data_IF_755883325145
#
_entry.id   IF_755883325145
#
_cell.length_a   1.000
_cell.length_b   1.000
_cell.length_c   1.000
_cell.angle_alpha   90.00
_cell.angle_beta   90.00
_cell.angle_gamma   90.00
#
_symmetry.space_group_name_H-M   'P 1'
#
loop_
_entity.id
_entity.type
_entity.pdbx_description
1 polymer ?
#
# COMPACT_ATOMS: atom_id res chain seq x y z
N UNK A 1 -13.05 13.68 -18.91
CA UNK A 1 -13.39 14.44 -17.60
C UNK A 1 -12.95 14.69 -16.22
N UNK A 2 -12.28 13.17 -15.76
CA UNK A 2 -11.31 12.90 -14.68
C UNK A 2 -9.88 13.40 -14.84
N UNK A 3 -9.93 13.56 -16.37
CA UNK A 3 -8.23 13.78 -16.84
C UNK A 3 -7.50 15.09 -16.24
N UNK A 4 -8.69 16.07 -16.06
CA UNK A 4 -8.10 16.99 -15.18
C UNK A 4 -8.31 17.32 -13.79
N UNK A 5 -8.47 16.55 -13.03
CA UNK A 5 -8.03 16.71 -11.92
C UNK A 5 -6.25 16.77 -11.82
N UNK A 6 -6.28 18.03 -10.89
CA UNK A 6 -4.77 17.76 -9.94
C UNK A 6 -4.54 16.90 -9.51
N UNK A 7 -3.24 16.78 -8.97
CA UNK A 7 -2.89 15.55 -7.57
C UNK A 7 -3.74 15.88 -6.49
N UNK A 8 -4.33 15.10 -5.78
CA UNK A 8 -4.97 15.52 -4.56
C UNK A 8 -6.28 16.02 -4.74
N UNK A 9 -6.93 16.27 -6.26
CA UNK A 9 -8.10 16.67 -6.34
C UNK A 9 -9.28 15.03 -6.36
N UNK A 10 -10.25 15.37 -6.10
CA UNK A 10 -11.67 14.58 -6.07
C UNK A 10 -12.88 15.19 -6.45
N UNK A 11 -13.54 14.16 -6.99
CA UNK A 11 -15.35 14.42 -7.09
C UNK A 11 -15.96 13.64 -6.73
N UNK A 12 -17.01 14.10 -5.34
CA UNK A 12 -17.10 13.66 -4.48
C UNK A 12 -18.65 13.41 -4.89
N UNK A 13 -19.48 12.50 -4.50
CA UNK A 13 -20.46 11.97 -5.32
C UNK A 13 -21.04 10.44 -4.56
N UNK A 14 -22.84 10.64 -4.69
CA UNK A 14 -23.34 9.84 -3.65
C UNK A 14 -23.93 10.22 -2.31
N UNK A 15 -24.74 9.24 -1.77
CA UNK A 15 -25.59 9.37 -0.33
C UNK A 15 -24.58 10.73 0.71
N UNK A 16 -23.83 10.95 0.60
CA UNK A 16 -22.64 11.60 1.42
C UNK A 16 -22.65 12.63 1.09
N UNK A 17 -23.29 13.04 0.54
CA UNK A 17 -23.28 14.90 -0.22
C UNK A 17 -24.64 15.19 -0.81
N UNK A 18 -24.90 16.86 -0.69
CA UNK A 18 -26.30 16.71 -1.11
C UNK A 18 -26.20 17.20 -1.94
N UNK A 19 -24.74 17.59 -3.15
CA UNK A 19 -24.72 17.57 -4.66
C UNK A 19 -23.30 17.28 -5.03
N UNK A 20 -22.95 16.85 -6.08
CA UNK A 20 -21.83 16.52 -6.88
C UNK A 20 -20.71 17.94 -6.37
N UNK A 21 -19.98 17.41 -5.61
CA UNK A 21 -19.12 18.49 -5.46
C UNK A 21 -17.33 18.23 -5.88
N UNK A 22 -16.18 18.87 -6.14
CA UNK A 22 -14.92 19.31 -6.28
C UNK A 22 -14.42 19.36 -5.26
N UNK A 23 -13.57 18.57 -4.50
CA UNK A 23 -13.00 19.22 -3.61
C UNK A 23 -11.07 18.50 -3.95
N UNK A 24 -10.60 19.43 -2.50
CA UNK A 24 -9.47 18.82 -2.95
C UNK A 24 -8.89 18.02 -1.07
N UNK A 25 -8.65 17.00 -1.04
CA UNK A 25 -8.32 15.96 -0.04
C UNK A 25 -6.90 16.12 0.14
N UNK A 26 -6.67 16.66 1.77
CA UNK A 26 -5.19 17.01 2.24
C UNK A 26 -4.62 15.95 2.96
N UNK A 27 -3.67 15.87 3.07
CA UNK A 27 -2.67 14.73 2.92
C UNK A 27 -2.83 13.97 3.92
N UNK A 28 -2.98 12.77 4.76
CA UNK A 28 -2.93 12.17 5.40
C UNK A 28 -1.91 12.39 6.29
N UNK A 29 -1.60 12.58 7.73
CA UNK A 29 -0.90 12.47 8.94
C UNK A 29 -0.80 11.66 10.07
N UNK A 30 -0.26 10.95 10.45
CA UNK A 30 1.09 10.75 9.43
C UNK A 30 0.71 9.90 8.62
N UNK A 31 1.82 10.18 7.02
CA UNK A 31 2.00 9.85 5.82
C UNK A 31 1.92 8.14 5.76
N UNK A 32 1.17 7.92 5.13
CA UNK A 32 1.24 6.11 4.68
C UNK A 32 2.85 5.41 4.33
N UNK A 33 3.48 4.61 4.81
CA UNK A 33 4.14 4.03 4.31
C UNK A 33 4.22 3.36 2.48
N UNK A 34 4.09 4.64 1.67
CA UNK A 34 3.21 3.90 0.83
C UNK A 34 4.32 4.27 -0.61
N UNK A 35 5.67 4.87 -0.17
CA UNK A 35 6.80 5.41 -1.41
C UNK A 35 7.34 3.73 -1.25
N UNK A 36 7.55 3.25 -2.68
CA UNK A 36 7.92 2.02 -2.84
C UNK A 36 8.91 1.39 -1.54
N UNK A 37 8.87 0.34 -1.40
CA UNK A 37 9.75 -0.16 -0.04
C UNK A 37 11.41 -0.21 -0.98
N UNK A 38 11.96 0.55 -0.41
CA UNK A 38 13.42 1.46 -1.28
C UNK A 38 13.86 -0.17 -1.66
N UNK A 39 14.00 -0.57 -3.05
CA UNK A 39 14.63 -1.84 -3.23
C UNK A 39 16.07 -2.25 -3.30
N UNK A 40 16.89 -0.88 -3.50
CA UNK A 40 17.89 -1.05 -3.04
C UNK A 40 19.09 -1.28 -1.88
N UNK A 41 17.60 -0.45 -0.77
CA UNK A 41 18.27 -0.42 0.87
C UNK A 41 17.62 -1.94 0.99
N UNK A 42 16.59 -2.81 0.57
CA UNK A 42 16.07 -4.08 1.28
C UNK A 42 17.27 -5.16 0.79
N UNK A 43 17.45 -4.96 -0.79
CA UNK A 43 18.56 -5.56 -1.28
C UNK A 43 19.86 -5.70 -0.90
N UNK A 44 20.51 -4.59 -0.37
CA UNK A 44 21.98 -4.13 0.23
C UNK A 44 21.78 -4.78 1.55
N UNK A 45 20.79 -5.22 2.13
CA UNK A 45 21.13 -6.22 3.44
C UNK A 45 21.25 -7.31 3.14
N UNK A 46 22.26 -7.63 4.00
CA UNK A 46 22.46 -9.32 4.48
C UNK A 46 21.30 -10.38 4.00
N UNK A 47 21.02 -11.14 2.96
CA UNK A 47 19.96 -12.07 3.67
C UNK A 47 19.78 -12.63 4.92
N UNK A 48 18.28 -12.44 5.62
CA UNK A 48 17.58 -13.01 6.74
C UNK A 48 18.85 -14.53 6.51
N UNK A 49 19.19 -15.28 7.38
CA UNK A 49 19.60 -16.36 7.62
C UNK A 49 18.19 -17.19 7.17
N UNK A 50 17.82 -17.53 6.19
CA UNK A 50 16.61 -18.45 6.27
C UNK A 50 17.10 -20.25 6.51
N UNK A 51 16.03 -20.79 7.92
CA UNK A 51 16.66 -22.03 8.36
C UNK A 51 15.54 -22.45 6.51
N UNK A 52 15.73 -23.35 5.56
CA UNK A 52 15.31 -23.74 4.78
C UNK A 52 14.79 -25.25 5.20
N UNK A 53 15.30 -26.08 6.62
CA UNK A 53 15.00 -27.03 6.98
C UNK A 53 13.56 -27.28 7.75
N UNK A 54 13.58 -25.86 8.78
CA UNK A 54 12.43 -25.34 9.08
C UNK A 54 11.43 -25.12 8.42
N UNK A 55 11.18 -24.39 7.53
CA UNK A 55 10.47 -24.06 6.29
C UNK A 55 9.77 -25.56 5.87
N UNK A 56 10.55 -26.41 5.23
CA UNK A 56 10.35 -27.63 4.76
C UNK A 56 9.52 -28.52 6.00
N UNK A 57 9.90 -28.65 7.17
CA UNK A 57 9.30 -29.21 8.02
C UNK A 57 8.00 -28.92 8.68
N UNK A 58 7.65 -27.17 8.70
CA UNK A 58 6.70 -26.62 8.43
C UNK A 58 5.43 -27.04 7.50
N UNK A 59 5.71 -26.99 6.19
CA UNK A 59 5.16 -27.38 5.28
C UNK A 59 5.11 -28.90 4.50
N UNK A 60 5.77 -29.44 5.23
CA UNK A 60 5.86 -31.00 5.52
C UNK A 60 4.44 -31.91 6.59
N UNK A 61 4.71 -30.79 7.72
CA UNK A 61 3.71 -30.93 8.35
C UNK A 61 2.27 -30.31 8.43
N UNK A 62 1.99 -29.39 7.31
CA UNK A 62 0.79 -29.38 6.96
C UNK A 62 -0.26 -29.73 6.29
N UNK A 63 0.13 -31.24 7.23
CA UNK A 63 -1.18 -32.02 6.55
C UNK A 63 -2.56 -32.06 7.37
N UNK A 64 -3.39 -31.85 7.02
CA UNK A 64 -4.66 -31.52 7.33
C UNK A 64 -4.89 -30.37 8.53
#
# INVERSE_FOLDING_TARGET
MFSTLRRGGAILLGDSVMMPTRIRIDRPNPTPESDAASFAKSWAKDPANLDVKAVRTAWRNQSA
#
